data_IF_840456843402
#
_entry.id   IF_840456843402
#
_cell.length_a   1.000
_cell.length_b   1.000
_cell.length_c   1.000
_cell.angle_alpha   90.00
_cell.angle_beta   90.00
_cell.angle_gamma   90.00
#
_symmetry.space_group_name_H-M   'P 1'
#
loop_
_entity.id
_entity.type
_entity.pdbx_description
1 polymer ?
#
# COMPACT_ATOMS: atom_id res chain seq x y z
N UNK A 1 6.69 16.95 -22.83
CA UNK A 1 6.90 17.43 -21.10
C UNK A 1 6.17 18.73 -20.76
N UNK A 2 5.33 19.77 -21.52
CA UNK A 2 4.25 19.96 -20.76
C UNK A 2 3.50 19.67 -20.40
N UNK A 3 2.78 18.47 -20.98
CA UNK A 3 1.54 17.99 -20.06
C UNK A 3 2.02 16.78 -19.06
N UNK A 4 2.97 15.98 -19.16
CA UNK A 4 3.55 15.42 -18.23
C UNK A 4 3.85 16.15 -16.52
N UNK A 5 4.79 17.34 -16.95
CA UNK A 5 4.59 18.05 -15.78
C UNK A 5 2.94 18.71 -15.28
N UNK A 6 2.34 19.08 -15.71
CA UNK A 6 1.25 19.53 -15.90
C UNK A 6 0.13 18.10 -15.08
N UNK A 7 0.52 17.28 -14.99
CA UNK A 7 0.23 16.00 -14.32
C UNK A 7 0.61 15.10 -13.21
N UNK A 8 1.42 15.60 -13.19
CA UNK A 8 2.49 15.15 -11.91
C UNK A 8 2.32 16.64 -11.05
N UNK A 9 2.27 17.36 -11.26
CA UNK A 9 2.06 18.79 -10.24
C UNK A 9 0.83 19.20 -10.02
N UNK A 10 -0.66 18.54 -10.76
CA UNK A 10 -1.50 18.74 -9.81
C UNK A 10 -1.65 18.33 -8.25
N UNK A 11 -2.21 19.12 -7.55
CA UNK A 11 -2.46 19.24 -6.37
C UNK A 11 -2.99 18.18 -6.22
N UNK A 12 -4.21 17.35 -6.43
CA UNK A 12 -4.34 15.85 -6.40
C UNK A 12 -3.46 15.05 -6.68
N UNK A 13 -2.48 14.79 -7.43
CA UNK A 13 -1.69 13.92 -7.69
C UNK A 13 -0.48 14.26 -6.83
N UNK A 14 -0.10 15.25 -5.79
CA UNK A 14 0.41 15.67 -4.92
C UNK A 14 0.22 15.61 -3.60
N UNK A 15 -1.04 15.47 -3.45
CA UNK A 15 -2.04 14.82 -2.82
C UNK A 15 -1.86 13.14 -2.02
N UNK A 16 -2.45 12.80 -3.33
CA UNK A 16 -2.02 11.19 -3.53
C UNK A 16 -1.00 10.97 -2.78
N UNK A 17 -0.14 11.11 -3.66
CA UNK A 17 1.31 10.82 -2.99
C UNK A 17 1.81 11.19 -1.58
N UNK A 18 1.67 11.83 -1.24
CA UNK A 18 2.06 12.47 0.01
C UNK A 18 0.94 11.53 0.87
N UNK A 19 -0.12 10.93 0.88
CA UNK A 19 -1.49 10.05 1.61
C UNK A 19 -0.70 9.04 1.31
N UNK A 20 -0.08 8.40 0.04
CA UNK A 20 0.56 7.36 -0.34
C UNK A 20 1.75 7.00 0.46
N UNK A 21 2.56 8.20 1.13
CA UNK A 21 3.72 8.16 1.68
C UNK A 21 3.27 7.63 2.92
N UNK A 22 2.17 8.29 3.86
CA UNK A 22 1.64 7.86 5.07
C UNK A 22 1.20 6.89 5.11
N UNK A 23 0.27 6.24 4.14
CA UNK A 23 -0.05 5.28 4.14
C UNK A 23 0.79 3.81 4.38
N UNK A 24 1.97 3.93 3.56
CA UNK A 24 3.13 3.38 3.91
C UNK A 24 3.72 3.13 5.46
N UNK A 25 4.15 4.74 5.95
CA UNK A 25 4.73 4.69 6.98
C UNK A 25 3.78 3.99 7.73
N UNK A 26 2.36 3.65 8.02
CA UNK A 26 1.07 3.43 8.89
C UNK A 26 1.43 1.94 8.31
N UNK A 27 1.26 1.84 7.43
CA UNK A 27 1.90 0.05 7.44
C UNK A 27 3.15 -0.53 8.01
N UNK A 28 3.92 0.34 7.69
CA UNK A 28 4.67 0.08 7.92
C UNK A 28 5.57 -0.35 9.52
N UNK A 29 4.71 0.55 10.15
CA UNK A 29 4.93 0.62 11.56
C UNK A 29 3.76 -0.90 12.54
N UNK A 30 2.68 -0.67 11.63
CA UNK A 30 1.87 -1.60 12.00
C UNK A 30 2.37 -3.09 12.15
N UNK A 31 2.82 -3.07 10.61
CA UNK A 31 3.89 -4.34 10.67
C UNK A 31 4.84 -5.09 11.68
N UNK A 32 5.60 -4.01 11.74
CA UNK A 32 6.92 -3.77 12.99
C UNK A 32 6.31 -4.18 14.36
N UNK A 33 5.36 -3.20 14.71
CA UNK A 33 4.86 -3.31 15.67
C UNK A 33 3.51 -4.77 15.89
N UNK A 34 3.11 -5.42 14.90
CA UNK A 34 2.92 -6.67 14.71
C UNK A 34 4.09 -7.69 15.37
N UNK A 35 5.01 -7.62 14.62
CA UNK A 35 5.84 -8.69 14.53
C UNK A 35 6.35 -8.66 16.40
N UNK A 36 6.62 -7.52 16.76
CA UNK A 36 7.24 -7.64 18.34
C UNK A 36 5.82 -7.99 19.52
N UNK A 37 4.27 -7.88 19.21
CA UNK A 37 3.99 -8.20 19.89
C UNK A 37 3.04 -10.10 19.68
N UNK A 38 3.58 -10.31 18.42
CA UNK A 38 3.00 -11.34 17.66
C UNK A 38 4.25 -12.61 17.99
N UNK A 39 5.42 -12.06 17.90
CA UNK A 39 6.87 -12.86 17.38
C UNK A 39 6.90 -12.86 16.17
N UNK A 40 8.19 -12.93 16.11
CA UNK A 40 8.95 -12.87 14.70
C UNK A 40 8.67 -14.09 13.99
N UNK A 41 7.60 -14.75 14.36
CA UNK A 41 7.38 -16.50 13.54
C UNK A 41 6.45 -16.44 12.66
N UNK A 42 5.46 -14.82 12.91
CA UNK A 42 4.51 -14.93 12.42
C UNK A 42 4.22 -13.92 11.17
N UNK A 43 5.26 -13.66 10.79
CA UNK A 43 5.28 -12.29 9.93
C UNK A 43 4.10 -12.11 8.52
N UNK A 44 3.81 -13.13 7.84
CA UNK A 44 2.38 -12.93 7.23
C UNK A 44 1.44 -12.90 7.99
N UNK A 45 0.81 -12.79 9.29
CA UNK A 45 0.08 -12.28 10.21
C UNK A 45 0.09 -10.96 10.36
N UNK A 46 1.26 -10.61 10.49
CA UNK A 46 1.78 -9.30 10.67
C UNK A 46 1.21 -8.43 9.79
N UNK A 47 1.71 -8.93 8.59
CA UNK A 47 1.12 -8.49 7.36
C UNK A 47 -0.03 -8.16 7.00
N UNK A 48 -0.66 -9.22 7.20
CA UNK A 48 -1.89 -8.89 7.00
C UNK A 48 -3.32 -7.91 7.35
N UNK A 49 -2.42 -8.05 9.09
CA UNK A 49 -2.75 -6.86 10.44
C UNK A 49 -2.61 -5.46 9.76
N UNK A 50 -0.90 -5.11 9.19
CA UNK A 50 -0.77 -3.85 8.42
C UNK A 50 -1.50 -3.40 7.54
N UNK A 51 -2.14 -4.48 6.58
CA UNK A 51 -2.42 -4.48 5.16
C UNK A 51 -4.20 -3.82 5.67
N UNK A 52 -4.68 -4.31 6.32
CA UNK A 52 -5.84 -4.20 7.07
C UNK A 52 -6.30 -2.31 7.59
N UNK A 53 -5.00 -2.34 8.20
CA UNK A 53 -4.79 -0.73 9.33
C UNK A 53 -4.86 0.22 8.38
N UNK A 54 -3.43 0.22 7.21
CA UNK A 54 -3.11 1.09 5.94
C UNK A 54 -4.29 1.14 5.06
N UNK A 55 -5.04 0.03 4.36
CA UNK A 55 -6.35 0.33 3.53
C UNK A 55 -7.40 1.13 4.25
N UNK A 56 -7.22 0.97 5.45
CA UNK A 56 -8.72 1.90 6.19
C UNK A 56 -8.34 3.14 6.29
N UNK A 57 -6.95 3.19 6.87
CA UNK A 57 -6.40 4.81 6.38
C UNK A 57 -6.30 5.18 5.48
N UNK A 58 -6.08 4.65 4.36
CA UNK A 58 -6.08 5.45 2.62
C UNK A 58 -7.66 5.46 2.46
N UNK A 59 -8.38 4.68 2.99
CA UNK A 59 -9.73 5.15 1.85
C UNK A 59 -10.25 6.20 2.79
N UNK A 60 -9.56 6.52 4.15
CA UNK A 60 -10.13 7.57 4.32
C UNK A 60 -9.76 8.68 4.12
N UNK A 61 -7.75 8.84 4.19
CA UNK A 61 -7.40 9.64 3.47
C UNK A 61 -7.89 10.25 2.39
N UNK A 62 -7.91 8.85 1.46
CA UNK A 62 -7.94 9.13 -0.15
C UNK A 62 -9.49 9.92 -0.62
N UNK A 63 -10.70 9.35 0.49
CA UNK A 63 -11.92 10.16 0.19
C UNK A 63 -12.10 11.57 0.59
N UNK A 64 -11.17 11.81 1.79
CA UNK A 64 -11.13 13.33 2.44
C UNK A 64 -10.77 14.15 1.79
N UNK A 65 -9.66 13.73 1.50
CA UNK A 65 -8.34 15.25 1.20
C UNK A 65 -7.82 14.83 -0.50
N UNK A 66 -7.88 14.05 -0.37
CA UNK A 66 -6.92 13.85 -2.01
C UNK A 66 -8.37 13.88 -3.18
N UNK A 67 -9.53 12.99 -3.44
CA UNK A 67 -10.80 12.88 -4.48
C UNK A 67 -12.23 14.54 -3.30
N UNK A 68 -11.74 14.51 -2.62
CA UNK A 68 -12.53 15.42 -1.76
C UNK A 68 -13.91 15.38 -1.88
N UNK A 69 -14.44 14.00 -1.94
CA UNK A 69 -15.59 13.30 -2.78
C UNK A 69 -16.55 13.62 -1.14
N UNK A 70 -17.20 14.46 -1.68
CA UNK A 70 -18.48 15.00 -0.64
C UNK A 70 -19.62 14.05 -1.03
N UNK A 71 -19.96 13.71 -2.02
CA UNK A 71 -20.46 12.41 -1.99
C UNK A 71 -20.69 11.26 -1.92
N UNK A 72 -21.78 11.38 -0.55
CA UNK A 72 -21.95 9.74 0.50
C UNK A 72 -23.47 9.33 -0.10
N UNK A 73 -23.20 9.30 -1.39
CA UNK A 73 -24.82 8.69 -2.23
C UNK A 73 -24.29 6.77 -2.15
N UNK A 74 -24.88 6.08 -1.17
CA UNK A 74 -24.73 4.73 -1.08
C UNK A 74 -23.87 4.09 -2.17
N UNK A 75 -24.94 3.98 -3.34
CA UNK A 75 -24.41 3.69 -4.93
C UNK A 75 -23.04 3.88 -5.21
N UNK A 76 -22.70 5.42 -5.01
CA UNK A 76 -21.08 5.89 -5.98
C UNK A 76 -20.15 4.92 -4.48
N UNK A 77 -20.59 5.39 -3.38
CA UNK A 77 -19.26 4.83 -2.26
C UNK A 77 -19.34 3.73 -2.09
N UNK A 78 -20.06 2.42 -2.74
CA UNK A 78 -20.30 1.23 -2.85
C UNK A 78 -19.14 0.86 -4.23
N UNK A 79 -19.25 1.80 -5.56
CA UNK A 79 -18.51 1.16 -6.32
C UNK A 79 -16.81 1.77 -5.97
N UNK A 80 -16.83 3.03 -5.48
CA UNK A 80 -15.19 3.72 -4.64
C UNK A 80 -14.66 2.64 -3.78
N UNK A 81 -15.24 2.02 -3.05
CA UNK A 81 -14.92 0.92 -1.76
C UNK A 81 -14.47 -0.41 -2.77
N UNK A 82 -15.39 -0.74 -3.67
CA UNK A 82 -14.91 -1.83 -4.43
C UNK A 82 -14.03 -1.71 -5.34
N UNK A 83 -13.58 -0.65 -6.16
CA UNK A 83 -12.76 -0.18 -6.85
C UNK A 83 -11.35 -0.05 -6.60
N UNK A 84 -11.31 0.59 -5.22
CA UNK A 84 -10.32 1.02 -4.46
C UNK A 84 -9.98 -0.38 -3.56
N UNK A 85 -10.52 -1.16 -2.84
CA UNK A 85 -10.24 -2.76 -2.06
C UNK A 85 -10.10 -3.73 -3.35
N UNK A 86 -10.29 -3.18 -4.62
CA UNK A 86 -9.72 -4.55 -5.45
C UNK A 86 -8.31 -4.53 -5.81
N UNK A 87 -8.24 -3.19 -6.06
CA UNK A 87 -6.69 -2.91 -6.53
C UNK A 87 -5.38 -2.82 -5.04
N UNK A 88 -6.14 -2.79 -4.31
CA UNK A 88 -5.16 -3.32 -2.64
C UNK A 88 -5.48 -4.19 -2.35
N UNK A 89 -6.35 -5.42 -2.48
CA UNK A 89 -6.35 -6.72 -2.46
C UNK A 89 -5.21 -7.17 -3.27
N UNK A 90 -5.18 -7.22 -4.46
CA UNK A 90 -4.39 -7.60 -5.49
C UNK A 90 -2.85 -7.03 -5.35
N UNK A 91 -2.77 -6.04 -4.84
CA UNK A 91 -1.50 -5.12 -4.34
C UNK A 91 -0.54 -6.61 -2.64
N UNK A 92 -1.80 -6.57 -1.67
CA UNK A 92 -1.74 -7.48 -0.52
C UNK A 92 -1.44 -8.71 -1.02
N UNK A 93 -1.92 -9.44 -2.08
CA UNK A 93 -1.98 -11.07 -2.79
C UNK A 93 -0.40 -10.81 -3.36
N UNK A 94 -0.23 -9.68 -4.19
CA UNK A 94 1.62 -10.22 -4.09
C UNK A 94 2.38 -9.70 -3.17
N UNK A 95 2.58 -9.06 -2.39
CA UNK A 95 3.23 -8.56 -1.55
C UNK A 95 2.99 -9.93 -0.17
N UNK A 96 2.18 -10.44 -0.25
CA UNK A 96 1.55 -11.62 0.77
C UNK A 96 2.27 -12.91 0.53
N UNK A 97 2.16 -13.45 -1.17
CA UNK A 97 3.37 -14.31 -1.92
C UNK A 97 4.68 -14.16 -1.90
N UNK A 98 4.68 -12.91 -2.61
CA UNK A 98 6.42 -12.24 -2.41
C UNK A 98 6.96 -12.86 -1.08
N UNK A 99 6.27 -12.31 0.27
CA UNK A 99 7.16 -12.36 1.49
C UNK A 99 7.07 -13.85 1.58
N UNK A 100 6.12 -14.65 1.45
CA UNK A 100 6.05 -16.14 1.76
C UNK A 100 6.90 -16.85 0.65
N UNK A 101 7.27 -16.44 -0.24
CA UNK A 101 8.34 -17.01 -0.85
C UNK A 101 9.89 -16.50 -0.72
N UNK A 102 10.40 -15.51 -0.18
CA UNK A 102 11.10 -15.06 0.18
C UNK A 102 11.88 -15.84 1.70
N UNK A 103 10.80 -15.56 2.22
CA UNK A 103 10.91 -16.66 3.59
C UNK A 103 11.41 -17.93 3.80
N UNK A 104 10.20 -18.56 3.05
CA UNK A 104 10.32 -20.13 2.57
C UNK A 104 11.71 -20.27 1.92
N UNK A 105 11.42 -20.05 0.40
CA UNK A 105 12.52 -20.43 -0.27
C UNK A 105 13.95 -19.69 0.29
N UNK A 106 14.37 -18.65 0.21
CA UNK A 106 15.18 -18.03 0.52
C UNK A 106 15.89 -17.90 1.84
N UNK A 107 15.45 -18.42 2.74
CA UNK A 107 15.37 -17.91 4.39
C UNK A 107 15.91 -17.16 4.60
N UNK A 108 15.35 -15.54 4.24
CA UNK A 108 15.59 -14.14 4.67
C UNK A 108 15.77 -13.84 6.09
N UNK A 109 15.18 -14.67 6.58
CA UNK A 109 14.40 -14.60 8.04
C UNK A 109 16.00 -14.80 9.19
N UNK A 110 16.96 -15.60 8.37
CA UNK A 110 18.27 -16.07 9.05
C UNK A 110 18.80 -14.91 8.51
N UNK A 111 19.02 -14.07 7.93
CA UNK A 111 19.95 -12.90 7.51
C UNK A 111 19.87 -11.49 8.13
N UNK A 112 20.67 -11.15 8.47
CA UNK A 112 20.62 -9.35 7.96
C UNK A 112 21.06 -8.58 7.27
N UNK A 113 20.11 -7.46 7.03
CA UNK A 113 20.41 -7.12 5.39
C UNK A 113 20.75 -5.26 6.12
N UNK A 114 21.63 -4.62 5.83
CA UNK A 114 22.15 -3.29 6.17
C UNK A 114 21.59 -3.05 7.72
N UNK A 115 21.97 -3.76 8.29
CA UNK A 115 21.66 -3.91 10.04
C UNK A 115 20.10 -4.04 10.39
N UNK A 116 19.48 -4.71 9.56
CA UNK A 116 17.95 -4.67 9.50
C UNK A 116 17.53 -6.25 8.97
N UNK A 117 16.85 -6.86 10.36
CA UNK A 117 16.23 -8.15 10.30
C UNK A 117 15.78 -8.61 8.34
N UNK A 118 15.96 -9.83 7.57
CA UNK A 118 15.86 -9.76 5.97
C UNK A 118 14.35 -10.00 6.31
N UNK A 119 13.29 -10.23 6.78
CA UNK A 119 11.91 -10.44 6.73
C UNK A 119 11.77 -8.79 6.31
N UNK A 120 11.90 -7.67 7.18
CA UNK A 120 11.75 -6.14 7.01
C UNK A 120 12.43 -6.01 6.05
N UNK A 121 13.74 -6.47 5.40
CA UNK A 121 14.58 -5.79 4.47
C UNK A 121 13.93 -6.23 3.41
N UNK A 122 12.80 -7.32 2.95
CA UNK A 122 12.27 -8.06 2.44
C UNK A 122 10.91 -7.06 1.63
N UNK A 123 10.16 -7.30 2.68
CA UNK A 123 9.03 -5.74 2.79
C UNK A 123 9.38 -4.57 2.44
N UNK A 124 10.18 -4.13 2.95
CA UNK A 124 10.64 -2.63 2.34
C UNK A 124 10.35 -2.98 0.64
N UNK A 125 11.17 -3.62 0.20
CA UNK A 125 11.18 -3.98 -1.44
C UNK A 125 10.63 -4.08 -1.87
N UNK A 126 9.66 -5.29 -1.31
CA UNK A 126 8.27 -5.14 -2.16
C UNK A 126 7.36 -4.25 -1.64
N UNK A 127 6.91 -3.62 -0.81
CA UNK A 127 5.90 -2.48 -0.71
C UNK A 127 6.39 -1.51 -1.30
N UNK A 128 7.74 -1.05 -2.24
CA UNK A 128 8.31 -0.34 -2.98
C UNK A 128 7.82 -0.31 -4.35
N UNK A 129 8.05 -2.00 -4.44
CA UNK A 129 7.71 -2.17 -6.28
C UNK A 129 5.49 -2.09 -6.10
N UNK A 130 5.40 -2.43 -5.36
CA UNK A 130 3.71 -2.16 -4.76
C UNK A 130 3.23 -0.81 -5.10
N UNK A 131 3.94 0.15 -4.67
CA UNK A 131 3.80 1.52 -4.65
C UNK A 131 3.86 2.12 -5.69
N UNK A 132 5.05 1.38 -6.63
CA UNK A 132 5.07 1.84 -8.17
C UNK A 132 3.65 1.25 -9.04
N UNK A 133 3.45 -0.11 -8.70
CA UNK A 133 2.33 -0.47 -9.18
C UNK A 133 0.98 -0.13 -9.23
N UNK A 134 0.90 0.24 -7.77
CA UNK A 134 -0.31 0.89 -7.60
C UNK A 134 -0.50 2.75 -8.73
N UNK A 135 0.47 3.20 -8.43
CA UNK A 135 0.65 4.79 -8.82
C UNK A 135 0.35 4.12 -10.03
N UNK A 136 0.79 3.13 -11.19
CA UNK A 136 0.52 3.02 -12.71
C UNK A 136 -0.90 2.52 -12.92
N UNK A 137 -1.42 1.54 -11.79
CA UNK A 137 -2.78 1.19 -12.08
C UNK A 137 -3.76 2.36 -11.86
N UNK A 138 -3.68 2.84 -10.90
CA UNK A 138 -4.54 4.27 -10.66
C UNK A 138 -4.53 4.79 -11.47
N UNK A 139 -3.63 5.56 -12.19
CA UNK A 139 -3.57 6.35 -13.38
C UNK A 139 -3.90 5.64 -14.59
N UNK A 140 -3.94 4.55 -15.07
CA UNK A 140 -4.04 3.84 -15.84
C UNK A 140 -5.75 3.42 -16.16
N UNK A 141 -5.86 3.02 -15.31
CA UNK A 141 -7.28 2.16 -15.30
C UNK A 141 -7.95 2.90 -14.23
N UNK A 142 -7.80 3.69 -13.46
CA UNK A 142 -8.87 3.86 -12.21
C UNK A 142 -9.08 5.76 -12.68
N UNK A 143 -8.13 6.53 -13.25
CA UNK A 143 -8.44 8.32 -13.49
C UNK A 143 -8.09 8.25 -15.27
N UNK A 144 -7.84 7.25 -16.01
CA UNK A 144 -7.93 7.02 -17.88
C UNK A 144 -9.42 7.31 -18.14
N UNK A 145 -10.31 7.08 -17.36
CA UNK A 145 -12.11 7.74 -17.72
C UNK A 145 -12.42 9.02 -18.03
N UNK A 146 -11.49 10.53 -17.20
CA UNK A 146 -11.48 11.67 -17.04
C UNK A 146 -11.39 12.11 -19.03
#
# INVERSE_FOLDING_TARGET
MKFIKRLLLNTETLSYLFFGVLTTLVNYTTFVGSLFLLGEEKPLLANTIAFILATFFAYITNKIWVFKSNNWNIKNLTTEIVSFSGVRTLSFFFEQVGLSIFISVFNVGEYIILGVNGVIATKIILSFIVVIANYALSKFFIFNKA
#
